data_IF_868213958387
#
_entry.id   IF_868213958387
#
_cell.length_a   1.000
_cell.length_b   1.000
_cell.length_c   1.000
_cell.angle_alpha   90.00
_cell.angle_beta   90.00
_cell.angle_gamma   90.00
#
_symmetry.space_group_name_H-M   'P 1'
#
loop_
_entity.id
_entity.type
_entity.pdbx_description
1 polymer ?
#
# COMPACT_ATOMS: atom_id res chain seq x y z
N UNK A 1 -2.90 14.97 13.54
CA UNK A 1 -4.35 15.01 13.13
C UNK A 1 -5.29 14.32 13.47
N UNK A 2 -5.00 13.00 14.37
CA UNK A 2 -5.95 12.44 14.93
C UNK A 2 -6.04 12.77 16.68
N UNK A 3 -4.96 12.77 17.25
CA UNK A 3 -4.46 13.38 18.39
C UNK A 3 -5.00 14.44 19.10
N UNK A 4 -5.18 15.58 17.87
CA UNK A 4 -5.44 17.02 17.91
C UNK A 4 -6.77 17.21 17.53
N UNK A 5 -7.42 15.98 17.09
CA UNK A 5 -8.88 15.81 16.65
C UNK A 5 -9.91 15.17 18.21
N UNK A 6 -9.09 14.63 19.23
CA UNK A 6 -9.05 13.73 20.02
C UNK A 6 -9.50 12.53 19.49
N UNK A 7 -9.47 11.72 18.52
CA UNK A 7 -9.53 11.07 17.65
C UNK A 7 -8.62 9.62 18.77
N UNK A 8 -9.35 8.78 18.85
CA UNK A 8 -8.64 7.20 19.28
C UNK A 8 -8.59 6.42 18.13
N UNK A 9 -7.37 6.14 17.53
CA UNK A 9 -6.73 5.31 16.64
C UNK A 9 -7.00 3.76 16.97
N UNK A 10 -7.44 2.67 16.09
CA UNK A 10 -7.15 1.27 16.51
C UNK A 10 -5.95 0.92 16.72
N UNK A 11 -5.68 0.20 17.82
CA UNK A 11 -4.37 -0.34 17.99
C UNK A 11 -3.58 -1.44 17.47
N UNK A 12 -4.68 -2.18 16.74
CA UNK A 12 -4.45 -3.49 15.70
C UNK A 12 -5.25 -3.47 14.38
N UNK A 13 -4.19 -4.08 13.44
CA UNK A 13 -4.67 -4.25 12.44
C UNK A 13 -6.11 -4.69 11.94
N UNK A 14 -6.61 -4.46 10.55
CA UNK A 14 -8.17 -5.20 10.53
C UNK A 14 -7.71 -6.50 10.09
N UNK A 15 -8.63 -7.57 10.04
CA UNK A 15 -8.39 -9.18 9.73
C UNK A 15 -7.66 -9.38 8.40
N UNK A 16 -8.18 -8.13 7.52
CA UNK A 16 -7.29 -8.27 6.17
C UNK A 16 -5.94 -7.93 5.99
N UNK A 17 -5.11 -7.04 6.58
CA UNK A 17 -4.09 -7.05 6.91
C UNK A 17 -3.22 -7.65 7.73
N UNK A 18 -3.73 -8.54 8.68
CA UNK A 18 -2.82 -9.50 9.13
C UNK A 18 -3.17 -10.70 8.50
N UNK A 19 -4.01 -10.58 7.65
CA UNK A 19 -3.96 -11.79 6.82
C UNK A 19 -3.62 -11.66 5.67
N UNK A 20 -3.13 -10.67 5.37
CA UNK A 20 -1.80 -10.41 4.13
C UNK A 20 -0.74 -10.75 4.69
N UNK A 21 -0.33 -10.23 5.66
CA UNK A 21 1.02 -10.16 6.54
C UNK A 21 1.25 -12.06 6.79
N UNK A 22 0.26 -12.60 7.30
CA UNK A 22 0.43 -13.82 7.22
C UNK A 22 0.45 -14.82 6.44
N UNK A 23 0.22 -14.41 4.81
CA UNK A 23 0.25 -14.61 3.32
C UNK A 23 1.90 -14.43 3.20
N UNK A 24 2.10 -13.21 3.40
CA UNK A 24 3.60 -12.75 3.00
C UNK A 24 4.40 -13.70 3.75
N UNK A 25 4.01 -13.64 4.86
CA UNK A 25 5.10 -14.77 5.87
C UNK A 25 5.85 -15.57 5.61
N UNK A 26 4.48 -16.79 4.77
CA UNK A 26 5.11 -17.60 4.55
C UNK A 26 6.25 -17.79 3.25
N UNK A 27 6.56 -16.75 2.84
CA UNK A 27 7.25 -16.81 1.41
C UNK A 27 8.61 -16.36 2.00
N UNK A 28 9.59 -16.83 0.81
CA UNK A 28 11.17 -16.11 1.42
C UNK A 28 11.65 -15.98 -0.41
N UNK A 29 12.76 -15.41 0.14
CA UNK A 29 13.35 -14.72 -1.47
C UNK A 29 12.77 -14.41 -2.20
N UNK A 30 12.90 -14.81 -3.74
CA UNK A 30 12.26 -14.15 -4.57
C UNK A 30 10.95 -14.84 -4.69
N UNK A 31 10.37 -15.44 -4.17
CA UNK A 31 8.89 -15.43 -3.93
C UNK A 31 8.29 -14.68 -3.16
N UNK A 32 9.08 -14.49 -1.88
CA UNK A 32 8.13 -13.17 -1.24
C UNK A 32 8.65 -11.70 -1.74
N UNK A 33 9.79 -11.38 -2.21
CA UNK A 33 9.92 -10.40 -3.41
C UNK A 33 8.53 -10.71 -4.24
N UNK A 34 8.17 -11.28 -5.14
CA UNK A 34 6.90 -11.49 -5.81
C UNK A 34 5.57 -11.21 -5.33
N UNK A 35 5.34 -11.75 -4.22
CA UNK A 35 4.12 -11.67 -3.60
C UNK A 35 3.81 -10.36 -2.68
N UNK A 36 5.50 -10.03 -2.26
CA UNK A 36 5.06 -8.16 -1.88
C UNK A 36 5.28 -7.28 -3.05
N UNK A 37 5.78 -7.53 -4.11
CA UNK A 37 5.77 -6.71 -4.90
C UNK A 37 3.35 -6.56 -5.19
N UNK A 38 3.25 -7.49 -5.90
CA UNK A 38 1.88 -7.90 -5.90
C UNK A 38 0.60 -7.42 -4.75
N UNK A 39 0.82 -7.58 -3.43
CA UNK A 39 0.22 -6.95 -2.38
C UNK A 39 0.43 -5.88 -2.06
N UNK A 40 1.67 -5.45 -1.41
CA UNK A 40 2.00 -3.97 -1.14
C UNK A 40 2.70 -2.95 -2.45
N UNK A 41 3.03 -3.08 -3.43
CA UNK A 41 3.18 -2.41 -4.91
C UNK A 41 1.72 -2.36 -5.36
N UNK A 42 1.09 -3.22 -5.39
CA UNK A 42 -0.75 -2.79 -6.67
C UNK A 42 -1.50 -2.38 -5.62
N UNK A 43 -1.62 -3.81 -4.59
CA UNK A 43 -3.09 -4.25 -4.35
C UNK A 43 -3.40 -3.13 -3.58
N UNK A 44 -2.95 -2.45 -2.56
CA UNK A 44 -2.52 -1.95 -0.82
C UNK A 44 -2.37 -0.31 -1.60
N UNK A 45 -1.95 0.15 -2.57
CA UNK A 45 -1.50 1.25 -3.38
C UNK A 45 -2.86 1.68 -4.22
N UNK A 46 -3.17 0.66 -4.65
CA UNK A 46 -4.50 0.97 -5.74
C UNK A 46 -5.81 1.78 -4.48
N UNK A 47 -5.98 0.28 -3.68
CA UNK A 47 -6.71 0.53 -2.68
C UNK A 47 -6.54 1.87 -1.52
N UNK A 48 -5.71 2.23 -1.58
CA UNK A 48 -5.03 3.74 -0.74
C UNK A 48 -5.43 4.91 -1.55
N UNK A 49 -5.30 4.79 -2.93
CA UNK A 49 -6.01 5.78 -4.15
C UNK A 49 -7.10 6.15 -3.97
N UNK A 50 -7.76 5.16 -4.27
CA UNK A 50 -9.60 4.90 -3.90
C UNK A 50 -10.01 5.94 -2.80
N UNK A 51 -9.83 5.23 -1.47
CA UNK A 51 -9.59 5.35 0.23
C UNK A 51 -9.46 7.49 -0.33
N UNK A 52 -8.04 8.00 -0.45
CA UNK A 52 -7.92 9.15 -0.79
C UNK A 52 -8.83 10.13 -2.13
N UNK A 53 -8.93 9.41 -2.81
CA UNK A 53 -9.38 10.01 -3.90
C UNK A 53 -11.10 10.17 -3.59
N UNK A 54 -11.60 9.17 -2.86
CA UNK A 54 -13.29 9.40 -2.26
C UNK A 54 -13.07 10.54 -1.38
N UNK A 55 -11.91 10.36 -0.34
CA UNK A 55 -11.87 11.50 0.77
C UNK A 55 -11.73 13.02 -0.24
N UNK A 56 -10.70 13.05 -0.65
CA UNK A 56 -10.84 14.48 -1.64
C UNK A 56 -11.91 15.14 -2.34
N UNK A 57 -12.77 14.20 -2.28
CA UNK A 57 -14.00 14.38 -3.55
C UNK A 57 -15.02 14.42 -2.25
N UNK A 58 -15.04 13.82 -1.42
CA UNK A 58 -16.47 13.20 -0.73
C UNK A 58 -16.29 13.28 1.31
N UNK A 59 -15.34 14.11 1.47
CA UNK A 59 -14.92 13.88 2.67
C UNK A 59 -15.62 15.38 3.43
N UNK A 60 -15.76 14.88 5.17
CA UNK A 60 -16.17 16.10 5.41
C UNK A 60 -15.35 17.22 6.58
N UNK A 61 -14.26 16.54 6.74
CA UNK A 61 -13.25 17.17 7.15
C UNK A 61 -12.10 17.28 6.38
N UNK A 62 -12.25 19.14 6.71
CA UNK A 62 -11.30 19.74 6.04
C UNK A 62 -9.85 19.59 5.64
N UNK A 63 -9.24 19.29 7.05
CA UNK A 63 -8.00 18.78 7.27
C UNK A 63 -7.73 17.25 6.40
N UNK A 64 -8.69 16.53 6.74
CA UNK A 64 -8.45 14.92 5.70
C UNK A 64 -8.93 15.51 4.41
N UNK A 65 -9.50 16.00 4.03
CA UNK A 65 -9.99 16.28 2.35
C UNK A 65 -8.44 16.90 1.89
N UNK A 66 -7.97 17.72 2.74
CA UNK A 66 -6.61 18.46 2.41
C UNK A 66 -5.45 17.21 2.25
N UNK A 67 -5.29 16.37 3.51
CA UNK A 67 -3.95 15.56 3.83
C UNK A 67 -4.66 14.30 2.64
N UNK A 68 -5.50 14.24 2.12
CA UNK A 68 -6.12 13.24 0.91
C UNK A 68 -5.58 13.91 -0.48
N UNK A 69 -6.01 14.92 -0.56
CA UNK A 69 -5.56 15.46 -1.72
C UNK A 69 -3.96 15.79 -2.16
N UNK A 70 -3.36 16.52 -0.91
CA UNK A 70 -2.00 16.60 -1.00
C UNK A 70 -1.26 15.24 -1.45
N UNK A 71 -1.54 13.56 -1.17
CA UNK A 71 -1.53 12.71 -1.07
C UNK A 71 -1.39 11.62 -2.22
N UNK A 72 -2.47 11.98 -3.00
CA UNK A 72 -2.76 11.70 -4.05
C UNK A 72 -1.55 11.56 -5.35
N UNK A 73 -0.76 12.31 -5.73
CA UNK A 73 0.55 12.22 -6.67
C UNK A 73 1.21 11.73 -6.14
N UNK A 74 1.63 11.39 -4.74
CA UNK A 74 2.72 10.35 -4.06
C UNK A 74 1.84 8.89 -3.96
N UNK A 75 0.88 8.52 -4.12
CA UNK A 75 0.54 7.27 -4.31
C UNK A 75 0.32 6.75 -5.29
N UNK A 76 0.23 7.89 -6.61
CA UNK A 76 0.19 7.41 -8.09
C UNK A 76 1.24 7.50 -8.71
N UNK A 77 2.46 7.98 -7.94
CA UNK A 77 4.01 7.49 -8.35
C UNK A 77 4.33 6.44 -7.94
N UNK A 78 3.93 5.67 -6.24
CA UNK A 78 4.27 4.58 -6.12
C UNK A 78 3.52 3.54 -6.68
N UNK A 79 2.38 3.33 -7.30
CA UNK A 79 1.69 2.70 -8.25
C UNK A 79 2.17 2.09 -9.29
N UNK A 80 2.85 3.07 -10.29
CA UNK A 80 3.43 3.12 -11.36
C UNK A 80 4.48 2.91 -10.91
N UNK A 81 5.68 3.00 -9.95
CA UNK A 81 6.88 2.24 -9.61
C UNK A 81 6.19 0.75 -9.41
N UNK A 82 5.69 0.38 -8.54
CA UNK A 82 5.02 -0.84 -8.38
C UNK A 82 4.83 -1.46 -10.08
N UNK A 83 3.97 -1.01 -10.03
CA UNK A 83 3.65 -2.07 -12.07
C UNK A 83 4.80 -1.79 -12.63
N UNK A 84 5.98 -1.00 -12.67
CA UNK A 84 7.68 -1.37 -13.23
C UNK A 84 8.32 -2.32 -12.44
N UNK A 85 7.97 -2.34 -11.55
CA UNK A 85 8.79 -3.55 -10.90
C UNK A 85 7.77 -4.94 -11.10
N UNK A 86 6.70 -5.06 -11.36
CA UNK A 86 6.04 -6.59 -11.94
C UNK A 86 6.37 -6.44 -13.24
N UNK A 87 6.66 -5.60 -14.31
CA UNK A 87 6.96 -5.43 -15.46
C UNK A 87 8.74 -5.78 -15.68
N UNK A 88 9.49 -5.72 -15.20
CA UNK A 88 10.66 -6.15 -15.72
C UNK A 88 10.99 -7.10 -14.47
N UNK A 89 11.36 -8.32 -15.30
CA UNK A 89 12.09 -9.47 -14.61
C UNK A 89 12.85 -9.17 -13.78
N UNK A 90 12.59 -9.81 -12.34
CA UNK A 90 13.82 -9.95 -11.25
C UNK A 90 14.16 -10.86 -11.63
N UNK A 91 16.05 -10.33 -12.11
CA UNK A 91 16.87 -11.61 -12.46
C UNK A 91 17.13 -12.35 -11.90
N UNK A 92 16.75 -13.76 -12.23
CA UNK A 92 16.80 -15.23 -11.18
C UNK A 92 18.20 -15.61 -11.17
N UNK A 93 18.47 -15.22 -9.44
CA UNK A 93 20.00 -15.65 -9.56
C UNK A 93 19.84 -16.51 -9.62
N UNK A 94 21.17 -17.43 -10.55
CA UNK A 94 21.22 -18.67 -10.82
C UNK A 94 21.91 -18.76 -9.64
N UNK A 95 21.83 -20.19 -8.69
CA UNK A 95 22.67 -20.79 -8.24
C UNK A 95 23.80 -21.22 -8.89
N UNK A 96 25.26 -20.90 -8.84
CA UNK A 96 26.13 -21.50 -8.97
C UNK A 96 26.29 -22.94 -9.31
N UNK A 97 26.64 -23.56 -9.75
CA UNK A 97 27.49 -25.11 -10.04
C UNK A 97 28.46 -25.31 -9.09
#
# INVERSE_FOLDING_TARGET
MANQKGITTPTTLSPKYQAAIARLSQFSGGDFDQAYKEEAGINLHTEYFVVQRRESQLGQDSDLQAFATKNIPITLRHLQMGQRLLTQATPRSSKGN
#
